data_IF_555438381061
#
_entry.id   IF_555438381061
#
_cell.length_a   1.000
_cell.length_b   1.000
_cell.length_c   1.000
_cell.angle_alpha   90.00
_cell.angle_beta   90.00
_cell.angle_gamma   90.00
#
_symmetry.space_group_name_H-M   'P 1'
#
loop_
_entity.id
_entity.type
_entity.pdbx_description
1 polymer ?
#
# COMPACT_ATOMS: atom_id res chain seq x y z
N UNK A 1 35.54 98.38 -16.89
CA UNK A 1 35.34 96.79 -17.40
C UNK A 1 34.58 96.19 -16.32
N UNK A 2 32.99 96.15 -16.07
CA UNK A 2 32.62 95.48 -15.49
C UNK A 2 32.86 93.93 -15.25
N UNK A 3 33.44 93.47 -14.98
CA UNK A 3 33.42 91.44 -14.93
C UNK A 3 32.47 91.33 -13.77
N UNK A 4 31.55 91.38 -13.68
CA UNK A 4 30.59 90.83 -12.92
C UNK A 4 31.02 89.16 -12.56
N UNK A 5 31.40 88.78 -12.09
CA UNK A 5 31.63 87.19 -12.00
C UNK A 5 30.37 86.79 -11.06
N UNK A 6 29.53 85.63 -11.77
CA UNK A 6 28.02 85.34 -11.46
C UNK A 6 28.10 84.69 -10.11
N UNK A 7 28.33 85.78 -8.65
CA UNK A 7 27.74 84.79 -7.82
C UNK A 7 26.28 83.59 -7.70
N UNK A 8 25.87 83.73 -8.21
CA UNK A 8 24.26 82.79 -8.86
C UNK A 8 25.32 81.38 -8.57
N UNK A 9 26.32 81.18 -9.56
CA UNK A 9 26.95 80.04 -10.15
C UNK A 9 27.69 78.86 -9.15
N UNK A 10 28.05 80.15 -7.86
CA UNK A 10 28.73 78.82 -6.94
C UNK A 10 28.01 78.42 -6.04
N UNK A 11 26.56 79.71 -5.52
CA UNK A 11 25.86 79.03 -4.40
C UNK A 11 24.74 77.73 -5.16
N UNK A 12 24.53 78.36 -6.39
CA UNK A 12 23.67 77.07 -6.69
C UNK A 12 24.73 75.81 -7.04
N UNK A 13 25.84 75.57 -7.81
CA UNK A 13 26.52 74.30 -7.34
C UNK A 13 26.64 73.80 -6.33
N UNK A 14 27.12 74.51 -5.08
CA UNK A 14 26.40 73.73 -3.66
C UNK A 14 25.46 73.05 -3.28
N UNK A 15 24.21 73.80 -3.66
CA UNK A 15 22.80 73.38 -3.78
C UNK A 15 22.63 71.99 -4.46
N UNK A 16 23.29 72.05 -5.86
CA UNK A 16 23.37 70.54 -6.17
C UNK A 16 24.20 69.42 -5.72
N UNK A 17 25.67 69.81 -5.42
CA UNK A 17 26.31 69.20 -4.56
C UNK A 17 25.86 68.67 -3.61
N UNK A 18 24.94 69.16 -2.45
CA UNK A 18 24.22 68.73 -1.06
C UNK A 18 23.63 67.95 -1.51
N UNK A 19 22.37 68.15 -2.94
CA UNK A 19 21.49 67.46 -3.19
C UNK A 19 21.75 66.18 -3.39
N UNK A 20 22.75 66.39 -4.27
CA UNK A 20 23.39 64.98 -4.32
C UNK A 20 23.73 63.98 -3.18
N UNK A 21 24.80 64.51 -2.62
CA UNK A 21 25.15 63.79 -1.62
C UNK A 21 23.88 62.94 -0.68
N UNK A 22 22.99 64.40 -0.38
CA UNK A 22 21.96 63.47 0.09
C UNK A 22 20.81 62.56 -0.54
N UNK A 23 20.89 62.51 -1.72
CA UNK A 23 20.03 61.60 -2.62
C UNK A 23 20.91 60.23 -2.58
N UNK A 24 22.26 60.35 -2.70
CA UNK A 24 23.39 59.40 -2.56
C UNK A 24 22.98 58.76 -0.91
N UNK A 25 23.10 59.17 -0.13
CA UNK A 25 22.36 58.72 1.48
C UNK A 25 21.10 57.94 1.30
N UNK A 26 20.22 58.48 0.62
CA UNK A 26 18.72 57.91 0.48
C UNK A 26 18.40 57.11 0.05
N UNK A 27 19.49 56.67 -1.42
CA UNK A 27 19.76 55.66 -2.30
C UNK A 27 20.67 54.25 -1.34
N UNK A 28 21.13 54.70 -0.71
CA UNK A 28 22.16 53.56 0.04
C UNK A 28 21.15 52.99 1.47
N UNK A 29 20.26 53.67 1.98
CA UNK A 29 19.11 53.51 3.03
C UNK A 29 18.02 52.56 2.32
N UNK A 30 17.72 53.10 1.29
CA UNK A 30 16.92 52.28 0.12
C UNK A 30 17.36 51.04 -0.01
N UNK A 31 18.85 50.76 -0.83
CA UNK A 31 18.76 49.66 -0.98
C UNK A 31 19.38 48.74 0.49
N UNK A 32 19.99 49.11 1.29
CA UNK A 32 19.98 48.66 2.64
C UNK A 32 18.75 48.18 3.83
N UNK A 33 17.62 48.85 2.78
CA UNK A 33 16.50 48.30 3.48
C UNK A 33 15.49 47.16 2.37
N UNK A 34 15.66 47.26 0.90
CA UNK A 34 15.92 46.19 -0.27
C UNK A 34 16.44 45.08 0.50
N UNK A 35 17.44 45.00 0.86
CA UNK A 35 18.60 43.95 1.21
C UNK A 35 17.94 43.06 2.16
N UNK A 36 17.40 43.75 3.56
CA UNK A 36 17.21 43.22 4.41
C UNK A 36 15.74 42.64 3.89
N UNK A 37 14.73 43.16 3.29
CA UNK A 37 13.79 42.85 2.97
C UNK A 37 13.80 41.41 2.39
N UNK A 38 14.58 41.88 1.57
CA UNK A 38 14.52 40.66 0.39
C UNK A 38 15.04 39.02 0.87
N UNK A 39 16.25 39.56 2.20
CA UNK A 39 16.91 37.99 3.00
C UNK A 39 15.72 37.28 4.21
N UNK A 40 14.51 38.70 4.50
CA UNK A 40 13.68 38.05 5.54
C UNK A 40 12.77 37.14 4.88
N UNK A 41 12.18 37.40 3.22
CA UNK A 41 11.51 36.84 3.14
C UNK A 41 12.11 35.61 2.17
N UNK A 42 13.17 35.83 1.60
CA UNK A 42 13.78 34.45 1.49
C UNK A 42 14.05 33.31 2.62
N UNK A 43 13.88 33.76 3.22
CA UNK A 43 14.37 33.03 4.77
C UNK A 43 12.88 32.26 5.35
N UNK A 44 11.47 33.22 5.09
CA UNK A 44 10.28 32.92 5.54
C UNK A 44 9.64 31.95 3.96
N UNK A 45 10.47 31.88 3.01
CA UNK A 45 10.33 31.04 2.09
C UNK A 45 10.60 29.59 2.01
N UNK A 46 11.87 29.78 2.37
CA UNK A 46 12.74 28.44 2.60
C UNK A 46 11.94 27.77 3.79
N UNK A 47 11.59 28.30 4.83
CA UNK A 47 10.67 27.92 5.96
C UNK A 47 9.10 27.25 5.93
N UNK A 48 8.90 28.25 5.09
CA UNK A 48 7.61 27.61 4.53
C UNK A 48 7.60 26.61 3.18
N UNK A 49 8.51 26.31 2.43
CA UNK A 49 9.08 24.81 1.43
C UNK A 49 9.40 24.25 2.18
N UNK A 50 10.11 23.92 3.37
CA UNK A 50 10.61 23.12 4.36
C UNK A 50 9.43 22.15 4.86
N UNK A 51 8.49 23.30 5.58
CA UNK A 51 6.95 23.20 6.09
C UNK A 51 6.06 22.30 5.73
N UNK A 52 5.94 22.41 4.21
CA UNK A 52 5.02 21.83 3.49
C UNK A 52 5.75 20.82 2.80
N UNK A 53 7.34 20.44 2.08
CA UNK A 53 7.71 18.77 2.18
C UNK A 53 7.57 17.77 3.70
N UNK A 54 7.49 18.57 4.31
CA UNK A 54 7.10 18.05 5.59
C UNK A 54 5.66 17.34 6.31
N UNK A 55 4.73 18.23 5.46
CA UNK A 55 3.30 18.18 5.86
C UNK A 55 3.00 17.08 4.76
N UNK A 56 3.60 17.04 3.51
CA UNK A 56 3.89 16.44 2.40
C UNK A 56 4.26 14.53 2.45
N UNK A 57 5.38 14.81 3.59
CA UNK A 57 5.83 13.28 3.70
C UNK A 57 4.89 12.63 4.77
N UNK A 58 4.48 13.60 6.20
CA UNK A 58 3.69 13.43 6.63
C UNK A 58 2.41 12.00 6.04
N UNK A 59 2.01 13.14 4.71
CA UNK A 59 0.39 12.74 4.53
C UNK A 59 0.96 11.42 3.63
N UNK A 60 1.82 11.42 2.71
CA UNK A 60 2.16 9.99 2.33
C UNK A 60 2.28 8.73 3.21
N UNK A 61 3.18 9.00 4.76
CA UNK A 61 3.00 7.85 5.61
C UNK A 61 1.75 7.73 6.33
N UNK A 62 0.91 8.71 6.66
CA UNK A 62 -0.25 8.38 7.01
C UNK A 62 -1.31 7.63 5.74
N UNK A 63 -0.86 7.78 4.34
CA UNK A 63 -1.79 6.93 3.31
C UNK A 63 -1.03 5.92 3.27
N UNK A 64 -0.05 5.43 3.46
CA UNK A 64 0.79 4.00 3.36
C UNK A 64 0.32 3.25 4.61
N UNK A 65 0.30 3.76 5.87
CA UNK A 65 -0.17 3.50 7.00
C UNK A 65 -2.03 2.81 7.21
N UNK A 66 -2.77 3.50 6.31
CA UNK A 66 -4.02 3.43 6.05
C UNK A 66 -4.32 2.18 4.92
N UNK A 67 -3.11 2.49 3.28
CA UNK A 67 -3.26 1.15 3.22
C UNK A 67 -2.82 -0.13 3.54
N UNK A 68 -1.76 -0.21 4.09
CA UNK A 68 -1.32 -1.59 4.93
C UNK A 68 -2.19 -1.53 5.83
N UNK A 69 -3.25 -0.87 6.24
CA UNK A 69 -3.90 -1.61 7.60
C UNK A 69 -5.26 -2.22 6.95
N UNK A 70 -5.94 -1.62 5.93
CA UNK A 70 -7.21 -1.83 4.96
C UNK A 70 -6.41 -2.53 4.01
N UNK A 71 -5.60 -3.39 3.86
CA UNK A 71 -5.21 -4.55 3.08
C UNK A 71 -5.02 -5.72 4.14
N UNK A 72 -4.51 -5.23 5.07
CA UNK A 72 -4.53 -6.02 6.21
C UNK A 72 -5.49 -6.70 6.83
N UNK A 73 -6.44 -6.30 7.23
CA UNK A 73 -7.83 -6.52 7.55
C UNK A 73 -8.49 -7.61 6.53
N UNK A 74 -8.41 -6.59 4.72
CA UNK A 74 -9.08 -7.85 4.02
C UNK A 74 -8.48 -9.02 3.69
N UNK A 75 -7.37 -8.66 3.78
CA UNK A 75 -6.19 -10.44 3.72
C UNK A 75 -6.30 -11.45 4.73
N UNK A 76 -6.54 -10.77 6.02
CA UNK A 76 -6.74 -11.60 7.04
C UNK A 76 -8.23 -12.24 6.96
N UNK A 77 -9.39 -11.94 6.64
CA UNK A 77 -10.35 -12.05 6.34
C UNK A 77 -10.44 -13.24 5.02
N UNK A 78 -10.09 -13.15 3.89
CA UNK A 78 -9.73 -13.91 2.87
C UNK A 78 -9.04 -14.76 2.88
N UNK A 79 -7.93 -15.24 3.41
CA UNK A 79 -7.00 -16.03 4.09
C UNK A 79 -7.98 -16.95 5.31
N UNK A 80 -8.32 -16.44 6.00
CA UNK A 80 -9.69 -17.22 7.19
C UNK A 80 -10.70 -18.11 6.23
N UNK A 81 -11.36 -16.91 5.11
CA UNK A 81 -12.04 -18.02 4.40
C UNK A 81 -11.50 -19.12 3.32
N UNK A 82 -10.36 -18.35 2.63
CA UNK A 82 -9.54 -19.69 1.76
C UNK A 82 -9.40 -21.19 2.80
N UNK A 83 -8.84 -20.89 4.21
CA UNK A 83 -8.56 -22.00 4.68
C UNK A 83 -9.61 -22.51 5.02
N UNK A 84 -10.99 -22.44 5.15
CA UNK A 84 -11.92 -22.23 5.47
C UNK A 84 -12.40 -23.65 4.25
N UNK A 85 -12.63 -22.69 2.81
CA UNK A 85 -12.58 -23.55 1.82
C UNK A 85 -11.70 -24.30 1.24
N UNK A 86 -10.54 -24.75 1.92
CA UNK A 86 -9.26 -25.44 2.10
C UNK A 86 -10.02 -26.82 3.10
N UNK A 87 -9.98 -26.64 4.29
CA UNK A 87 -10.71 -27.51 5.35
C UNK A 87 -12.16 -28.38 4.81
N UNK A 88 -12.73 -27.63 3.52
CA UNK A 88 -14.21 -28.31 2.93
C UNK A 88 -13.76 -28.66 1.92
N UNK A 89 -13.23 -28.71 1.34
CA UNK A 89 -12.68 -29.52 0.08
C UNK A 89 -11.91 -30.62 0.79
N UNK A 90 -11.14 -30.65 1.45
CA UNK A 90 -10.21 -31.60 1.92
C UNK A 90 -11.15 -32.46 2.38
N UNK A 91 -12.30 -32.02 3.42
CA UNK A 91 -13.24 -33.13 4.10
C UNK A 91 -14.10 -33.77 2.77
N UNK A 92 -14.05 -33.06 1.78
CA UNK A 92 -15.10 -33.52 0.96
C UNK A 92 -14.45 -34.66 -0.31
N UNK A 93 -13.40 -34.19 -0.86
CA UNK A 93 -12.41 -35.29 -0.92
C UNK A 93 -11.56 -36.32 -0.42
N UNK A 94 -11.98 -36.66 0.85
CA UNK A 94 -11.34 -37.70 1.83
C UNK A 94 -12.51 -38.65 2.06
N UNK A 95 -13.70 -38.40 2.36
CA UNK A 95 -14.74 -38.50 2.69
C UNK A 95 -16.01 -39.66 2.31
N UNK A 96 -15.82 -39.89 0.33
CA UNK A 96 -16.69 -39.72 -0.27
C UNK A 96 -17.17 -41.53 -0.12
N UNK A 97 -18.29 -41.30 0.47
CA UNK A 97 -19.61 -42.72 0.11
C UNK A 97 -19.95 -42.61 -0.67
N UNK A 98 -19.72 -42.04 -1.64
CA UNK A 98 -20.34 -41.34 -3.21
C UNK A 98 -20.26 -40.47 -3.93
N UNK A 99 -20.95 -40.55 -4.87
CA UNK A 99 -20.31 -39.44 -6.56
C UNK A 99 -19.97 -37.90 -6.07
N UNK A 100 -19.56 -37.38 -6.11
CA UNK A 100 -19.09 -35.68 -5.48
C UNK A 100 -19.48 -34.77 -6.86
N UNK A 101 -20.27 -34.28 -6.40
CA UNK A 101 -21.05 -33.33 -7.30
C UNK A 101 -20.76 -31.84 -7.87
N UNK A 102 -21.13 -30.80 -8.13
CA UNK A 102 -20.86 -29.83 -8.47
C UNK A 102 -21.15 -28.79 -7.51
N UNK A 103 -22.50 -28.79 -7.02
CA UNK A 103 -22.96 -28.02 -6.26
C UNK A 103 -22.46 -28.26 -4.66
N UNK A 104 -21.94 -29.68 -4.70
CA UNK A 104 -21.07 -29.76 -2.70
C UNK A 104 -19.61 -29.05 -3.48
N UNK A 105 -19.06 -28.71 -4.26
CA UNK A 105 -17.70 -28.26 -4.74
C UNK A 105 -18.18 -26.69 -4.22
N UNK A 106 -18.88 -25.82 -4.80
CA UNK A 106 -19.11 -24.75 -5.46
C UNK A 106 -19.61 -24.00 -3.59
N UNK A 107 -20.16 -25.27 -2.77
CA UNK A 107 -20.86 -24.73 -1.47
C UNK A 107 -19.86 -24.58 -0.71
N UNK A 108 -18.84 -25.83 -0.92
CA UNK A 108 -17.20 -25.69 -0.35
C UNK A 108 -16.20 -24.86 -0.56
N UNK A 109 -16.68 -24.15 -1.59
CA UNK A 109 -15.12 -23.44 -2.80
C UNK A 109 -15.28 -21.70 -2.50
N UNK A 110 -16.79 -21.20 -1.74
CA UNK A 110 -17.24 -19.88 -1.40
C UNK A 110 -16.32 -18.89 -0.61
N UNK A 111 -15.40 -18.58 -1.97
CA UNK A 111 -14.40 -17.76 -1.01
C UNK A 111 -15.03 -16.17 -1.76
N UNK A 112 -15.00 -15.08 -0.87
CA UNK A 112 -15.61 -13.82 -1.64
C UNK A 112 -14.08 -13.33 -2.55
N UNK A 113 -14.66 -12.53 -3.45
CA UNK A 113 -13.44 -11.68 -4.12
C UNK A 113 -13.00 -10.79 -3.33
N UNK A 114 -11.84 -10.20 -3.65
CA UNK A 114 -10.94 -8.66 -2.72
C UNK A 114 -11.65 -7.97 -3.43
N UNK A 115 -12.19 -6.78 -2.76
CA UNK A 115 -12.46 -5.56 -2.89
C UNK A 115 -11.56 -3.80 -2.82
N UNK A 116 -11.11 -4.35 -1.57
CA UNK A 116 -10.05 -3.61 -1.11
C UNK A 116 -8.77 -3.40 -1.69
N UNK A 117 -8.07 -4.78 -2.36
CA UNK A 117 -6.94 -4.37 -3.08
C UNK A 117 -7.13 -4.59 -4.28
N UNK A 118 -7.79 -4.76 -5.48
CA UNK A 118 -8.44 -3.86 -6.91
C UNK A 118 -8.44 -2.28 -6.37
N UNK A 119 -8.60 -1.81 -5.58
CA UNK A 119 -9.08 -0.56 -5.50
C UNK A 119 -8.15 0.28 -4.91
N UNK A 120 -6.92 -0.30 -4.27
CA UNK A 120 -5.35 0.19 -4.07
C UNK A 120 -4.32 -0.38 -4.81
N UNK A 121 -4.60 -1.11 -5.73
CA UNK A 121 -3.83 -1.52 -6.71
C UNK A 121 -2.67 -0.28 -7.58
N UNK A 122 -3.28 1.03 -7.79
CA UNK A 122 -2.19 2.19 -7.97
C UNK A 122 -1.53 2.51 -6.79
N UNK A 123 -2.06 2.42 -5.75
CA UNK A 123 -1.34 2.53 -4.60
C UNK A 123 -0.27 2.07 -3.81
N UNK A 124 -0.53 0.43 -4.42
CA UNK A 124 0.48 -0.83 -3.41
C UNK A 124 1.75 -0.85 -3.79
N UNK A 125 2.44 0.37 -5.08
CA UNK A 125 3.65 0.52 -5.15
C UNK A 125 4.23 2.00 -4.17
N UNK A 126 3.31 2.59 -3.38
CA UNK A 126 3.85 3.22 -2.01
C UNK A 126 4.29 2.24 -1.16
N UNK A 127 3.86 0.74 -0.93
CA UNK A 127 4.71 0.04 0.11
C UNK A 127 6.16 -0.19 -0.23
N UNK A 128 6.67 -0.76 0.57
CA UNK A 128 8.18 -1.44 0.42
C UNK A 128 7.87 -2.12 -0.56
N UNK A 129 8.83 -2.07 -1.66
CA UNK A 129 9.54 -2.72 -2.39
C UNK A 129 8.66 -4.33 -2.70
N UNK A 130 9.81 -5.26 -1.52
CA UNK A 130 9.09 -6.31 -0.84
C UNK A 130 7.71 -6.95 -1.04
N UNK A 131 7.20 -6.01 0.38
CA UNK A 131 6.04 -6.09 0.68
C UNK A 131 4.85 -5.89 -0.27
N UNK A 132 4.79 -4.66 -1.96
CA UNK A 132 3.64 -4.94 -2.56
C UNK A 132 3.99 -6.34 -3.19
N UNK A 133 4.86 -6.81 -3.52
CA UNK A 133 5.12 -8.15 -4.39
C UNK A 133 4.24 -9.22 -3.64
N UNK A 134 4.79 -8.83 -2.49
CA UNK A 134 4.42 -10.21 -1.43
C UNK A 134 2.39 -10.43 -1.26
N UNK A 135 2.41 -8.98 -1.54
CA UNK A 135 1.05 -9.17 -1.04
C UNK A 135 0.25 -9.02 -2.67
N UNK A 136 0.92 -8.72 -3.67
CA UNK A 136 0.28 -9.37 -5.22
C UNK A 136 0.48 -10.71 -5.30
N UNK A 137 0.92 -11.49 -5.02
CA UNK A 137 1.04 -12.95 -5.30
C UNK A 137 0.16 -14.00 -4.21
N UNK A 138 -0.08 -13.23 -2.88
CA UNK A 138 -1.34 -13.63 -2.16
C UNK A 138 -3.12 -13.48 -2.85
N UNK A 139 -2.74 -12.50 -3.59
CA UNK A 139 -3.98 -12.31 -3.99
C UNK A 139 -4.39 -12.73 -5.66
N UNK A 140 -3.38 -12.86 -6.12
CA UNK A 140 -3.13 -14.06 -7.27
C UNK A 140 -3.21 -14.99 -7.20
N UNK A 141 -2.85 -16.17 -5.92
CA UNK A 141 -3.00 -17.13 -6.00
C UNK A 141 -3.89 -17.51 -5.24
N UNK A 142 -5.10 -16.30 -4.61
CA UNK A 142 -6.40 -16.45 -3.91
C UNK A 142 -7.33 -16.79 -5.59
N UNK A 143 -7.07 -16.02 -6.33
CA UNK A 143 -8.03 -16.31 -7.45
C UNK A 143 -7.88 -17.07 -8.40
N UNK A 144 -6.55 -17.50 -8.72
CA UNK A 144 -6.24 -18.69 -9.34
C UNK A 144 -7.07 -20.43 -8.26
N UNK A 145 -6.89 -20.22 -7.17
CA UNK A 145 -7.76 -21.29 -6.26
C UNK A 145 -9.36 -21.18 -6.87
N UNK A 146 -9.80 -19.64 -6.82
CA UNK A 146 -11.04 -19.62 -6.92
C UNK A 146 -11.70 -19.95 -8.59
N UNK A 147 -10.87 -19.48 -9.19
CA UNK A 147 -10.53 -19.58 -10.79
C UNK A 147 -10.73 -21.35 -10.95
N UNK A 148 -9.78 -21.92 -10.47
CA UNK A 148 -9.70 -23.58 -10.32
C UNK A 148 -10.74 -24.07 -9.80
N UNK A 149 -11.74 -23.70 -9.07
CA UNK A 149 -13.26 -24.37 -8.06
C UNK A 149 -13.94 -23.99 -9.31
N UNK A 150 -14.40 -22.51 -9.86
CA UNK A 150 -15.08 -22.56 -11.12
C UNK A 150 -15.09 -23.41 -12.37
N UNK A 151 -14.03 -23.73 -12.46
CA UNK A 151 -13.46 -24.71 -13.88
C UNK A 151 -14.42 -26.14 -13.62
N UNK A 152 -14.05 -26.74 -12.71
CA UNK A 152 -14.21 -27.96 -11.88
C UNK A 152 -16.05 -27.60 -11.93
N UNK A 153 -16.75 -26.57 -11.41
CA UNK A 153 -18.01 -26.61 -11.85
C UNK A 153 -18.28 -25.91 -13.48
N UNK A 154 -17.76 -25.92 -14.37
CA UNK A 154 -17.83 -25.84 -15.81
C UNK A 154 -17.59 -27.35 -16.47
N UNK A 155 -17.28 -28.29 -15.56
CA UNK A 155 -16.99 -29.95 -16.15
C UNK A 155 -18.56 -30.24 -16.79
N UNK A 156 -18.60 -31.29 -17.50
CA UNK A 156 -19.28 -31.66 -18.60
C UNK A 156 -20.09 -32.69 -18.25
N UNK A 157 -19.70 -33.44 -16.64
CA UNK A 157 -19.75 -34.07 -15.87
C UNK A 157 -20.27 -33.55 -14.22
N UNK A 158 -21.16 -32.59 -14.18
CA UNK A 158 -21.35 -31.96 -12.83
C UNK A 158 -21.09 -32.85 -11.37
N UNK A 159 -22.00 -34.23 -11.96
CA UNK A 159 -22.19 -35.25 -10.87
C UNK A 159 -21.21 -36.22 -10.47
N UNK A 160 -20.26 -36.15 -11.54
CA UNK A 160 -19.00 -37.10 -10.80
C UNK A 160 -17.63 -36.53 -11.04
N UNK A 161 -17.68 -35.43 -10.31
CA UNK A 161 -16.03 -35.02 -9.86
C UNK A 161 -15.10 -35.60 -9.43
N UNK A 162 -14.04 -36.28 -9.75
CA UNK A 162 -13.08 -36.95 -9.05
C UNK A 162 -12.94 -36.13 -7.56
N UNK A 163 -12.76 -37.38 -7.02
CA UNK A 163 -11.53 -36.88 -5.68
C UNK A 163 -10.51 -35.89 -5.57
N UNK A 164 -10.02 -36.29 -6.67
CA UNK A 164 -8.77 -35.80 -7.17
C UNK A 164 -8.44 -34.08 -7.54
N UNK A 165 -9.71 -34.01 -8.14
CA UNK A 165 -9.63 -32.62 -8.95
C UNK A 165 -9.84 -31.86 -7.79
N UNK A 166 -10.77 -32.54 -7.02
CA UNK A 166 -11.08 -31.42 -5.48
C UNK A 166 -9.81 -31.23 -4.95
N UNK A 167 -9.26 -32.43 -4.73
CA UNK A 167 -8.19 -32.17 -3.69
C UNK A 167 -6.77 -31.13 -4.20
N UNK A 168 -6.71 -31.23 -5.42
CA UNK A 168 -6.50 -29.90 -6.53
C UNK A 168 -6.51 -28.57 -5.99
N UNK A 169 -8.07 -28.49 -5.89
CA UNK A 169 -8.54 -26.93 -5.54
C UNK A 169 -8.23 -26.74 -4.33
N UNK A 170 -8.01 -27.78 -3.17
CA UNK A 170 -7.65 -27.88 -2.13
C UNK A 170 -6.81 -27.20 -1.34
N UNK A 171 -6.04 -27.66 -2.36
CA UNK A 171 -4.37 -27.57 -2.68
C UNK A 171 -4.53 -26.24 -2.97
N UNK A 172 -4.44 -25.89 -4.01
CA UNK A 172 -4.43 -24.27 -4.43
C UNK A 172 -4.63 -23.49 -3.39
N UNK A 173 -5.91 -23.45 -2.63
CA UNK A 173 -6.45 -22.73 -1.41
C UNK A 173 -5.16 -22.61 -0.10
N UNK A 174 -5.13 -24.00 0.08
CA UNK A 174 -3.61 -23.90 1.25
C UNK A 174 -2.67 -23.29 0.99
N UNK A 175 -2.09 -23.65 -0.45
CA UNK A 175 -1.02 -22.77 -0.63
C UNK A 175 -1.20 -21.37 -1.16
N UNK A 176 -1.68 -20.91 -1.20
CA UNK A 176 -2.51 -19.01 -1.30
C UNK A 176 -2.04 -18.92 0.19
N UNK A 177 -2.73 -19.77 1.21
CA UNK A 177 -2.62 -18.93 2.20
C UNK A 177 -1.35 -19.05 3.00
N UNK A 178 -0.06 -20.28 2.70
CA UNK A 178 0.23 -20.53 3.04
C UNK A 178 1.63 -19.63 2.44
N UNK A 179 1.53 -18.95 1.52
CA UNK A 179 1.58 -17.56 0.86
C UNK A 179 1.67 -16.61 2.03
N UNK A 180 0.72 -16.32 2.58
CA UNK A 180 0.02 -15.35 3.03
C UNK A 180 0.36 -15.33 4.21
N UNK A 181 0.83 -16.75 5.39
CA UNK A 181 1.38 -16.39 6.46
C UNK A 181 2.96 -15.85 6.73
N UNK A 182 3.60 -15.87 5.36
CA UNK A 182 4.94 -14.64 5.79
C UNK A 182 4.49 -13.20 4.95
N UNK A 183 3.44 -13.01 4.86
CA UNK A 183 3.06 -11.64 4.32
C UNK A 183 2.13 -11.18 5.46
N UNK A 184 1.11 -11.95 6.37
CA UNK A 184 0.73 -11.28 7.26
C UNK A 184 1.72 -10.13 8.26
N UNK A 185 2.36 -10.99 8.57
CA UNK A 185 3.43 -10.28 10.03
C UNK A 185 4.40 -9.10 9.23
N UNK A 186 4.60 -8.89 8.30
CA UNK A 186 4.58 -7.45 7.59
C UNK A 186 3.80 -6.06 7.32
N UNK A 187 2.49 -7.23 7.14
CA UNK A 187 0.88 -5.64 7.22
C UNK A 187 0.54 -5.54 8.43
N UNK A 188 1.67 -5.46 9.57
CA UNK A 188 1.23 -5.25 11.36
C UNK A 188 0.69 -3.84 11.63
N UNK A 189 -0.72 -3.95 11.85
CA UNK A 189 -1.52 -3.08 12.28
C UNK A 189 -1.45 -2.04 13.38
N UNK A 190 -0.24 -2.50 14.03
CA UNK A 190 -0.07 -1.90 15.15
C UNK A 190 -0.96 -2.26 16.53
N UNK A 191 -2.23 -2.58 16.33
CA UNK A 191 -3.33 -3.58 17.18
C UNK A 191 -3.02 -4.92 17.63
N UNK A 192 -2.50 -4.72 19.23
CA UNK A 192 -2.79 -5.59 19.89
C UNK A 192 -3.23 -6.83 19.44
N UNK A 193 -4.82 -6.57 19.66
CA UNK A 193 -5.87 -7.89 18.79
C UNK A 193 -5.81 -8.08 17.45
N UNK A 194 -5.27 -7.00 16.96
CA UNK A 194 -5.53 -8.02 15.09
C UNK A 194 -4.01 -8.81 14.80
N UNK A 195 -3.03 -8.40 15.64
CA UNK A 195 -1.50 -9.05 15.32
C UNK A 195 -1.65 -10.13 15.67
N UNK A 196 -2.77 -10.86 17.32
CA UNK A 196 -2.99 -12.10 18.00
C UNK A 196 -3.73 -12.71 17.04
N UNK A 197 -4.99 -12.35 16.17
CA UNK A 197 -5.58 -13.08 15.32
C UNK A 197 -4.99 -13.32 14.10
N UNK A 198 -3.78 -12.89 13.87
CA UNK A 198 -3.04 -12.98 12.72
C UNK A 198 -1.82 -14.22 13.27
N UNK A 199 -1.50 -14.37 14.33
CA UNK A 199 -0.71 -15.19 14.99
C UNK A 199 -1.60 -16.46 15.09
N UNK A 200 -2.78 -16.54 15.92
CA UNK A 200 -3.86 -17.77 15.51
C UNK A 200 -4.46 -18.02 14.07
N UNK A 201 -4.19 -17.28 13.46
CA UNK A 201 -4.48 -17.66 11.75
C UNK A 201 -3.31 -18.38 11.19
N UNK A 202 -2.06 -17.86 11.45
CA UNK A 202 -0.56 -18.55 11.10
C UNK A 202 -0.51 -20.23 11.76
N UNK A 203 -0.93 -20.26 12.95
CA UNK A 203 -0.73 -21.39 13.47
C UNK A 203 -1.68 -22.10 12.72
N UNK A 204 -2.97 -22.06 12.39
CA UNK A 204 -4.33 -22.90 11.98
C UNK A 204 -3.50 -23.41 10.30
N UNK A 205 -2.61 -22.08 9.77
CA UNK A 205 -2.55 -22.68 8.44
C UNK A 205 -1.35 -23.64 8.71
N UNK A 206 -0.52 -23.37 9.42
CA UNK A 206 0.33 -25.25 10.04
C UNK A 206 0.23 -25.83 10.16
N UNK A 207 -0.84 -26.09 10.73
CA UNK A 207 -1.64 -27.34 11.54
C UNK A 207 -2.14 -28.03 10.06
N UNK A 208 -2.74 -27.26 9.42
CA UNK A 208 -3.79 -27.41 8.32
C UNK A 208 -2.60 -28.26 7.12
N UNK A 209 -1.57 -27.30 7.18
CA UNK A 209 0.23 -27.57 6.15
C UNK A 209 0.14 -29.16 6.30
N UNK A 210 0.72 -29.13 7.75
CA UNK A 210 1.62 -30.89 8.18
C UNK A 210 0.29 -31.34 7.97
N UNK A 211 -1.13 -31.53 8.12
CA UNK A 211 -2.46 -32.61 8.11
C UNK A 211 -2.39 -32.52 6.47
N UNK A 212 -2.68 -31.86 5.81
CA UNK A 212 -2.80 -32.25 4.22
C UNK A 212 -1.52 -32.86 4.09
N UNK A 213 -0.24 -32.46 4.35
CA UNK A 213 0.67 -33.39 3.96
C UNK A 213 1.06 -34.63 4.42
N UNK A 214 0.53 -34.96 5.17
CA UNK A 214 0.14 -36.82 5.40
C UNK A 214 -0.72 -37.33 4.83
N UNK A 215 -2.19 -36.52 4.87
CA UNK A 215 -2.99 -36.74 4.01
C UNK A 215 -2.69 -37.10 2.30
N UNK A 216 -1.87 -36.37 1.93
CA UNK A 216 -1.31 -36.53 0.48
C UNK A 216 -0.10 -37.69 -0.11
N UNK A 217 0.42 -37.85 1.55
CA UNK A 217 1.18 -39.45 1.36
C UNK A 217 0.47 -40.50 1.48
N UNK A 218 -0.59 -40.08 2.21
CA UNK A 218 -1.59 -41.54 1.86
C UNK A 218 -2.09 -41.99 0.28
N UNK A 219 -2.53 -41.15 -0.23
CA UNK A 219 -3.41 -40.65 -1.31
C UNK A 219 -3.00 -41.85 -2.33
N UNK A 220 -3.84 -42.56 -3.07
CA UNK A 220 -3.35 -43.32 -3.87
C UNK A 220 -2.84 -42.90 -4.55
N UNK A 221 -1.59 -43.13 -5.47
CA UNK A 221 -1.07 -42.73 -6.52
C UNK A 221 -2.27 -43.32 -7.90
N UNK A 222 -2.45 -42.13 -8.62
CA UNK A 222 -3.36 -42.51 -9.72
C UNK A 222 -2.10 -42.99 -10.89
#
# INVERSE_FOLDING_TARGET
MNMGWPSYLTVYKLFTDWGSLIGGVFALIAGAVAYIAGTLQAKATRQAAQMQVEAMRRSEEREVDALRKSLATEMRQLVGRSLGAHTSLRNLATKTNGPITARMVDSSSRVPAAVIYPGSAPKIGLLDGSDAMDVVIVYNTIEIAREGAAEILRSRTPDDITPLNVAAVASAFLEACKYARGVLPKLKTGVALHDDKDRGLIAMIDEAASAWEVTMKSWPKS
#
